data_IF_896659816676
#
_entry.id   IF_896659816676
#
_cell.length_a   1.000
_cell.length_b   1.000
_cell.length_c   1.000
_cell.angle_alpha   90.00
_cell.angle_beta   90.00
_cell.angle_gamma   90.00
#
_symmetry.space_group_name_H-M   'P 1'
#
loop_
_entity.id
_entity.type
_entity.pdbx_description
1 polymer ?
#
# COMPACT_ATOMS: atom_id res chain seq x y z
N UNK A 1 18.91 20.24 6.22
CA UNK A 1 17.80 20.34 5.12
C UNK A 1 17.93 20.24 3.83
N UNK A 2 16.72 19.58 3.17
CA UNK A 2 17.35 19.14 1.96
C UNK A 2 17.38 20.60 0.70
N UNK A 3 17.83 20.13 -0.46
CA UNK A 3 18.04 20.99 -1.53
C UNK A 3 16.99 21.03 -2.02
N UNK A 4 16.10 22.04 -2.92
CA UNK A 4 15.11 21.62 -3.76
C UNK A 4 14.78 20.85 -5.11
N UNK A 5 15.95 20.61 -5.70
CA UNK A 5 16.38 19.97 -6.23
C UNK A 5 16.66 18.37 -5.32
N UNK A 6 16.77 17.75 -4.48
CA UNK A 6 16.94 16.67 -3.88
C UNK A 6 15.35 16.23 -3.34
N UNK A 7 14.71 17.87 -2.91
CA UNK A 7 13.21 17.07 -2.74
C UNK A 7 12.35 16.89 -4.12
N UNK A 8 12.89 17.55 -5.40
CA UNK A 8 12.37 17.27 -6.66
C UNK A 8 12.46 15.48 -7.18
N UNK A 9 13.31 15.30 -6.64
CA UNK A 9 14.13 13.97 -6.99
C UNK A 9 13.14 13.07 -5.98
N UNK A 10 13.02 13.56 -4.77
CA UNK A 10 11.75 12.45 -4.10
C UNK A 10 10.32 12.38 -4.17
N UNK A 11 10.32 13.87 -4.79
CA UNK A 11 8.61 14.06 -5.87
C UNK A 11 8.28 13.22 -6.64
N UNK A 12 9.44 12.65 -7.15
CA UNK A 12 9.21 12.15 -8.87
C UNK A 12 9.72 11.00 -8.65
N UNK A 13 9.99 10.12 -7.48
CA UNK A 13 10.25 8.92 -7.57
C UNK A 13 9.03 7.96 -6.77
N UNK A 14 8.89 6.71 -7.56
CA UNK A 14 7.67 5.86 -6.78
C UNK A 14 7.68 5.94 -5.36
N UNK A 15 8.98 5.68 -4.91
CA UNK A 15 8.71 5.80 -3.40
C UNK A 15 7.78 6.87 -2.85
N UNK A 16 7.41 7.94 -3.75
CA UNK A 16 6.69 9.17 -2.86
C UNK A 16 5.67 8.75 -3.00
N UNK A 17 5.12 8.20 -3.97
CA UNK A 17 3.32 7.87 -4.46
C UNK A 17 2.78 6.72 -3.75
N UNK A 18 1.56 6.61 -3.88
CA UNK A 18 0.36 5.31 -3.40
C UNK A 18 0.67 4.21 -4.37
N UNK A 19 1.92 3.71 -5.20
CA UNK A 19 2.16 2.59 -6.00
C UNK A 19 2.45 1.31 -4.89
N UNK A 20 2.87 0.53 -6.33
CA UNK A 20 3.89 -0.70 -6.25
C UNK A 20 5.04 -0.07 -6.37
N UNK A 21 6.05 -0.33 -5.67
CA UNK A 21 7.25 -0.37 -6.28
C UNK A 21 8.10 -1.24 -5.97
N UNK A 22 8.87 -1.95 -7.02
CA UNK A 22 9.64 -2.90 -7.09
C UNK A 22 11.20 -2.84 -7.11
N UNK A 23 12.03 -3.85 -6.12
CA UNK A 23 12.95 -3.74 -6.05
C UNK A 23 14.10 -2.68 -5.68
N UNK A 24 13.01 -1.91 -4.85
CA UNK A 24 13.22 -0.72 -4.27
C UNK A 24 13.73 0.80 -5.44
N UNK A 25 13.00 0.16 -6.58
CA UNK A 25 13.46 1.21 -7.79
C UNK A 25 12.53 1.81 -8.18
N UNK A 26 12.61 2.84 -9.19
CA UNK A 26 11.53 3.49 -9.88
C UNK A 26 10.75 2.85 -10.71
N UNK A 27 9.36 3.20 -11.28
CA UNK A 27 9.18 2.78 -12.44
C UNK A 27 9.71 3.97 -13.52
N UNK A 28 9.84 3.11 -14.72
CA UNK A 28 10.16 3.78 -15.48
C UNK A 28 8.40 4.83 -16.48
N UNK A 29 8.79 5.30 -17.43
CA UNK A 29 7.37 6.00 -18.09
C UNK A 29 6.88 5.01 -18.53
N UNK A 30 5.91 4.72 -18.48
CA UNK A 30 4.88 3.38 -18.88
C UNK A 30 4.56 3.48 -20.38
N UNK A 31 4.44 2.83 -21.54
CA UNK A 31 3.84 2.67 -22.73
C UNK A 31 2.78 1.79 -23.38
N UNK A 32 2.46 0.93 -22.27
CA UNK A 32 2.34 -0.49 -22.09
C UNK A 32 1.30 -0.54 -20.84
N UNK A 33 -0.15 0.26 -21.18
CA UNK A 33 -1.30 0.34 -19.82
C UNK A 33 -2.61 -0.16 -20.70
N UNK A 34 -3.02 -0.62 -19.86
CA UNK A 34 -4.46 -0.59 -19.73
C UNK A 34 -5.22 -0.20 -18.26
N UNK A 35 -6.42 0.47 -19.21
CA UNK A 35 -7.41 0.77 -17.77
C UNK A 35 -8.96 0.29 -18.17
N UNK A 36 -9.57 -0.20 -17.05
CA UNK A 36 -10.66 -0.65 -17.22
C UNK A 36 -11.83 0.26 -15.97
N UNK A 37 -12.76 0.90 -16.65
CA UNK A 37 -13.73 1.52 -15.20
C UNK A 37 -14.71 0.96 -15.56
N UNK A 38 -15.99 0.40 -14.32
CA UNK A 38 -17.10 -0.28 -14.45
C UNK A 38 -17.65 0.64 -13.47
N UNK A 39 -18.25 1.99 -13.40
CA UNK A 39 -18.92 2.92 -12.74
C UNK A 39 -20.31 1.83 -11.95
N UNK A 40 -21.16 1.06 -13.06
CA UNK A 40 -22.08 0.09 -13.27
C UNK A 40 -21.74 -1.10 -11.98
N UNK A 41 -20.79 -1.42 -11.83
CA UNK A 41 -20.61 -2.73 -11.21
C UNK A 41 -20.83 -2.32 -9.72
N UNK A 42 -21.45 -3.59 -9.25
CA UNK A 42 -21.43 -3.84 -7.20
C UNK A 42 -20.57 -4.04 -7.15
N UNK A 43 -19.75 -3.69 -5.74
CA UNK A 43 -19.82 -2.10 -6.24
C UNK A 43 -18.91 -2.03 -7.28
N UNK A 44 -18.59 -0.88 -7.91
CA UNK A 44 -18.30 0.54 -9.00
C UNK A 44 -16.85 -0.09 -8.42
N UNK A 45 -15.97 0.36 -9.68
CA UNK A 45 -14.37 -0.81 -9.43
C UNK A 45 -14.01 0.14 -11.25
N UNK A 46 -12.35 0.55 -10.64
CA UNK A 46 -11.72 0.93 -11.21
C UNK A 46 -10.36 0.08 -11.61
N UNK A 47 -10.00 -0.55 -12.72
CA UNK A 47 -8.55 -1.35 -12.65
C UNK A 47 -7.81 -1.04 -14.09
N UNK A 48 -6.41 -0.96 -13.11
CA UNK A 48 -4.85 -0.52 -13.84
C UNK A 48 -3.90 -1.57 -14.28
N UNK A 49 -3.36 -1.88 -15.35
CA UNK A 49 -2.81 -2.71 -16.00
C UNK A 49 -1.57 -1.43 -16.48
N UNK A 50 -0.20 -2.32 -15.92
CA UNK A 50 1.26 -2.22 -16.63
C UNK A 50 2.38 -3.09 -16.81
N UNK A 51 2.71 -2.79 -17.98
CA UNK A 51 3.74 -4.22 -18.48
C UNK A 51 4.97 -3.18 -18.35
N UNK A 52 5.65 -2.02 -18.50
CA UNK A 52 6.54 -2.22 -19.37
C UNK A 52 7.38 -0.85 -17.93
N UNK A 53 6.72 -0.76 -17.03
CA UNK A 53 7.29 -0.03 -15.74
C UNK A 53 8.23 -0.45 -15.20
N UNK A 54 8.81 -1.49 -15.13
CA UNK A 54 9.73 -2.26 -14.76
C UNK A 54 10.01 -3.59 -15.98
N UNK A 55 11.38 -3.70 -16.02
CA UNK A 55 11.65 -5.19 -17.31
C UNK A 55 10.91 -6.63 -16.98
N UNK A 56 10.56 -7.30 -17.92
CA UNK A 56 9.55 -8.43 -17.38
C UNK A 56 8.96 -8.34 -16.14
N UNK A 57 8.29 -7.55 -15.93
CA UNK A 57 7.47 -6.88 -14.67
C UNK A 57 5.82 -6.39 -15.11
N UNK A 58 4.80 -7.75 -14.85
CA UNK A 58 3.60 -6.79 -14.93
C UNK A 58 2.84 -6.20 -13.30
N UNK A 59 2.39 -5.38 -12.95
CA UNK A 59 1.96 -4.96 -12.23
C UNK A 59 0.09 -4.97 -12.53
N UNK A 60 -0.50 -4.41 -11.25
CA UNK A 60 -1.87 -4.43 -11.72
C UNK A 60 -2.46 -4.05 -10.26
N UNK A 61 -3.55 -3.11 -10.55
CA UNK A 61 -4.36 -2.50 -9.44
C UNK A 61 -5.76 -2.69 -9.85
N UNK A 62 -6.50 -2.98 -9.12
CA UNK A 62 -7.94 -2.70 -8.93
C UNK A 62 -8.25 -2.00 -7.35
N UNK A 63 -9.01 -1.09 -7.99
CA UNK A 63 -9.57 0.10 -6.68
C UNK A 63 -11.13 -0.29 -7.01
N UNK A 64 -11.72 -0.68 -5.87
CA UNK A 64 -13.30 -1.01 -5.60
C UNK A 64 -14.07 0.38 -4.68
N UNK A 65 -15.15 0.94 -5.07
CA UNK A 65 -15.39 2.36 -4.44
C UNK A 65 -16.99 1.55 -3.53
N UNK A 66 -17.16 1.17 -2.41
CA UNK A 66 -18.05 0.83 -1.88
C UNK A 66 -18.60 1.27 -0.20
N UNK A 67 -18.81 2.74 -0.47
CA UNK A 67 -18.64 3.56 0.53
C UNK A 67 -19.52 2.92 2.26
N UNK A 68 -18.67 2.81 3.04
CA UNK A 68 -18.00 4.41 3.55
C UNK A 68 -16.75 3.12 3.07
N UNK A 69 -16.23 2.31 2.39
CA UNK A 69 -14.93 1.87 2.44
C UNK A 69 -14.35 1.93 0.78
N UNK A 70 -12.99 1.87 0.98
CA UNK A 70 -12.51 2.08 -0.41
C UNK A 70 -11.29 0.59 -0.46
N UNK A 71 -11.67 -0.28 -1.21
CA UNK A 71 -10.97 -1.43 -0.90
C UNK A 71 -9.79 -1.65 -2.23
N UNK A 72 -8.78 -1.62 -2.33
CA UNK A 72 -7.47 -2.25 -3.17
C UNK A 72 -7.02 -3.30 -3.17
N UNK A 73 -6.42 -3.92 -4.24
CA UNK A 73 -5.95 -5.13 -4.97
C UNK A 73 -5.09 -4.38 -5.74
N UNK A 74 -3.45 -5.25 -5.18
CA UNK A 74 -2.30 -4.82 -6.14
C UNK A 74 -1.95 -6.03 -6.60
N UNK A 75 -1.58 -6.38 -7.26
CA UNK A 75 -0.46 -7.53 -7.78
C UNK A 75 0.51 -7.37 -8.77
N UNK A 76 1.64 -7.74 -7.91
CA UNK A 76 3.36 -7.58 -8.66
C UNK A 76 3.46 -9.74 -9.15
N UNK A 77 3.91 -9.16 -10.29
CA UNK A 77 4.02 -10.35 -11.03
C UNK A 77 5.36 -10.37 -11.91
N UNK A 78 6.21 -11.25 -12.21
CA UNK A 78 7.58 -11.49 -12.79
C UNK A 78 7.91 -13.27 -12.68
N UNK A 79 9.18 -13.46 -13.89
CA UNK A 79 9.36 -14.71 -14.07
C UNK A 79 10.28 -15.19 -12.89
N UNK A 80 11.19 -14.37 -12.32
CA UNK A 80 12.20 -14.54 -11.34
C UNK A 80 11.54 -13.81 -9.91
N UNK A 81 12.08 -14.09 -9.03
CA UNK A 81 11.64 -13.40 -7.86
C UNK A 81 12.02 -11.95 -7.85
N UNK A 82 11.04 -10.89 -7.30
CA UNK A 82 11.74 -10.11 -6.49
C UNK A 82 11.04 -9.52 -5.66
N UNK A 83 10.92 -8.33 -5.11
CA UNK A 83 11.04 -7.77 -3.39
C UNK A 83 9.99 -6.55 -4.14
N UNK A 84 8.65 -7.19 -4.37
CA UNK A 84 7.81 -6.35 -4.50
C UNK A 84 6.91 -5.53 -3.45
N UNK A 85 6.84 -3.84 -3.60
CA UNK A 85 6.54 -3.34 -2.42
C UNK A 85 5.16 -2.57 -2.47
N UNK A 86 4.72 -2.63 -1.72
CA UNK A 86 3.22 -1.34 -1.55
C UNK A 86 3.58 -0.33 -0.75
N UNK A 87 3.52 0.92 -1.24
CA UNK A 87 3.98 2.22 -0.72
C UNK A 87 2.17 2.78 -0.45
N UNK A 88 2.59 4.01 1.13
CA UNK A 88 0.86 4.34 1.01
C UNK A 88 1.27 5.71 2.27
N UNK A 89 0.71 6.61 1.56
CA UNK A 89 0.91 7.96 2.56
C UNK A 89 -0.43 8.02 2.48
N UNK A 90 -0.36 8.98 4.08
CA UNK A 90 -1.51 10.32 4.08
C UNK A 90 -0.97 10.96 5.17
N UNK A 91 -1.73 12.27 5.71
CA UNK A 91 -1.26 13.40 6.07
C UNK A 91 -1.79 13.12 6.98
N UNK A 92 -1.22 13.66 8.18
CA UNK A 92 -1.62 13.77 9.59
C UNK A 92 -0.34 12.64 10.53
N UNK A 93 -0.98 12.56 11.78
CA UNK A 93 -0.18 11.43 12.64
C UNK A 93 -0.41 10.11 12.54
N UNK A 94 0.28 9.41 12.61
CA UNK A 94 0.08 7.84 12.35
C UNK A 94 0.63 7.13 13.54
N UNK A 95 -0.25 6.20 13.40
CA UNK A 95 0.01 4.97 14.58
C UNK A 95 -0.17 3.68 13.92
N UNK A 96 0.74 2.86 14.09
CA UNK A 96 0.79 1.73 13.05
C UNK A 96 0.95 0.30 13.95
N UNK A 97 0.09 -0.71 13.90
CA UNK A 97 0.69 -2.05 14.70
C UNK A 97 0.34 -3.63 13.41
N UNK A 98 0.68 -4.19 13.90
CA UNK A 98 0.85 -6.00 13.23
C UNK A 98 -0.15 -6.74 13.95
N UNK A 99 -1.17 -7.35 13.61
CA UNK A 99 -1.60 -8.94 13.64
C UNK A 99 -0.70 -9.77 13.51
N UNK A 100 -0.38 -11.02 14.35
CA UNK A 100 0.05 -12.61 13.70
C UNK A 100 1.69 -11.73 13.96
N UNK A 101 2.30 -11.25 14.40
CA UNK A 101 3.77 -10.87 14.24
C UNK A 101 4.79 -11.80 14.21
N UNK A 102 5.50 -12.24 13.25
CA UNK A 102 6.53 -13.58 12.69
C UNK A 102 7.99 -12.81 13.34
N UNK A 103 8.75 -14.21 13.04
CA UNK A 103 10.04 -13.83 12.77
C UNK A 103 10.91 -12.90 11.71
N UNK A 104 11.39 -12.08 12.10
CA UNK A 104 12.35 -11.64 10.73
C UNK A 104 12.67 -12.65 9.51
N UNK A 105 11.96 -12.19 8.75
CA UNK A 105 12.93 -13.49 7.50
C UNK A 105 13.84 -12.60 6.37
N UNK A 106 14.83 -13.38 5.78
CA UNK A 106 15.84 -12.73 5.00
C UNK A 106 15.24 -11.67 3.77
N UNK A 107 15.01 -10.58 4.14
CA UNK A 107 14.94 -8.92 3.49
C UNK A 107 15.54 -7.96 3.49
N UNK A 108 16.53 -7.28 2.50
CA UNK A 108 17.65 -6.45 2.66
C UNK A 108 16.67 -4.99 3.32
N UNK A 109 16.97 -4.27 4.73
CA UNK A 109 16.19 -3.21 5.03
C UNK A 109 16.52 -2.02 3.48
N UNK A 110 15.44 -1.34 3.81
CA UNK A 110 15.06 -0.07 2.56
C UNK A 110 16.04 0.54 2.71
N UNK A 111 16.72 1.04 1.63
CA UNK A 111 18.38 1.74 1.67
C UNK A 111 18.36 3.15 2.24
N UNK A 112 19.34 3.61 2.89
CA UNK A 112 19.57 4.57 3.39
C UNK A 112 20.12 6.12 2.49
N UNK A 113 20.40 6.20 1.63
CA UNK A 113 21.00 6.96 0.52
C UNK A 113 19.78 7.00 -0.17
N UNK A 114 19.95 8.72 -1.38
CA UNK A 114 19.12 8.58 -2.07
C UNK A 114 17.59 9.17 -1.96
N UNK A 115 16.37 8.82 -1.98
CA UNK A 115 15.15 9.56 -2.19
C UNK A 115 14.96 8.58 -0.87
N UNK A 116 15.30 7.88 -0.41
CA UNK A 116 15.49 7.17 0.67
C UNK A 116 15.56 8.02 2.54
N UNK A 117 16.73 8.43 2.31
CA UNK A 117 17.19 9.21 3.28
C UNK A 117 15.99 10.21 4.02
N UNK A 118 14.65 10.51 2.80
CA UNK A 118 13.30 11.37 2.91
C UNK A 118 12.47 10.34 4.36
N UNK A 119 12.64 9.17 4.17
CA UNK A 119 12.11 8.49 5.24
C UNK A 119 12.44 8.08 6.68
N UNK A 120 11.92 8.91 7.41
CA UNK A 120 12.57 9.35 8.71
C UNK A 120 11.78 8.55 9.81
N UNK A 121 12.33 8.49 11.41
CA UNK A 121 11.83 7.60 12.17
C UNK A 121 10.95 6.16 12.07
N UNK A 122 12.06 5.56 11.04
CA UNK A 122 11.77 4.02 10.30
C UNK A 122 11.32 3.56 11.57
N UNK A 123 10.20 2.46 11.44
CA UNK A 123 10.25 1.30 12.54
C UNK A 123 9.93 0.18 11.82
N UNK A 124 10.70 -0.98 11.39
CA UNK A 124 10.04 -2.55 11.02
C UNK A 124 9.44 -3.27 11.79
N UNK A 125 8.59 -3.96 11.02
CA UNK A 125 7.55 -5.09 11.46
C UNK A 125 7.60 -5.74 10.67
N UNK A 126 7.09 -7.62 10.90
CA UNK A 126 7.35 -8.24 10.39
C UNK A 126 5.37 -9.08 10.41
N UNK A 127 5.43 -10.21 9.71
CA UNK A 127 3.96 -10.20 9.87
C UNK A 127 3.03 -11.42 9.11
N UNK A 128 2.24 -12.24 9.45
CA UNK A 128 1.45 -13.12 8.44
C UNK A 128 0.02 -12.34 8.88
N UNK A 129 -0.49 -11.59 9.26
CA UNK A 129 -1.65 -10.99 9.72
C UNK A 129 -1.97 -9.45 8.91
N UNK A 130 -2.67 -9.00 9.71
CA UNK A 130 -2.90 -7.59 8.67
C UNK A 130 -1.73 -6.31 9.36
N UNK A 131 -1.65 -5.57 8.78
CA UNK A 131 -0.77 -3.96 9.57
C UNK A 131 -2.35 -3.31 9.67
N UNK A 132 -2.79 -2.86 10.72
CA UNK A 132 -3.74 -1.79 11.19
C UNK A 132 -2.86 -0.47 11.28
N UNK A 133 -3.12 0.43 10.85
CA UNK A 133 -2.68 1.89 10.22
C UNK A 133 -3.86 2.98 11.12
N UNK A 134 -3.88 3.55 11.78
CA UNK A 134 -4.62 4.87 11.72
C UNK A 134 -3.74 6.19 11.69
N UNK A 135 -4.17 7.16 10.77
CA UNK A 135 -3.92 8.56 10.59
C UNK A 135 -4.78 9.13 10.96
N UNK A 136 -4.40 10.19 12.09
CA UNK A 136 -5.28 11.39 12.50
C UNK A 136 -5.04 12.80 11.60
N UNK A 137 -5.85 12.77 10.58
CA UNK A 137 -5.90 13.53 9.29
C UNK A 137 -6.42 14.87 10.20
N UNK A 138 -7.14 15.15 10.99
CA UNK A 138 -7.54 16.63 11.72
C UNK A 138 -8.19 16.04 13.27
N UNK A 139 -8.86 17.49 13.87
CA UNK A 139 -8.97 16.88 15.62
C UNK A 139 -10.03 15.50 15.72
N UNK A 140 -10.94 15.60 14.44
CA UNK A 140 -12.02 14.98 14.28
C UNK A 140 -12.00 13.73 13.21
N UNK A 141 -11.25 13.36 12.02
CA UNK A 141 -10.88 12.89 11.06
C UNK A 141 -10.00 11.93 11.24
N UNK A 142 -10.39 10.68 11.16
CA UNK A 142 -9.08 9.51 11.13
C UNK A 142 -9.26 8.67 9.23
N UNK A 143 -8.55 8.64 8.97
CA UNK A 143 -8.40 7.58 8.54
C UNK A 143 -7.63 5.94 8.51
N UNK A 144 -8.24 5.19 8.80
CA UNK A 144 -8.17 3.86 8.99
C UNK A 144 -7.65 2.74 8.21
N UNK A 145 -6.60 2.04 8.18
CA UNK A 145 -6.06 1.44 6.90
C UNK A 145 -5.85 -0.12 7.53
N UNK A 146 -6.64 -1.01 6.72
CA UNK A 146 -6.45 -2.45 7.42
C UNK A 146 -5.26 -2.81 6.07
N UNK A 147 -4.29 -3.37 6.15
CA UNK A 147 -3.63 -4.00 4.75
C UNK A 147 -2.76 -4.92 5.16
N UNK A 148 -2.72 -5.84 3.85
CA UNK A 148 -1.82 -7.82 3.87
C UNK A 148 -1.41 -8.18 3.13
N UNK A 149 -0.64 -8.77 2.73
CA UNK A 149 -0.05 -9.60 1.87
C UNK A 149 -0.76 -10.78 1.62
N UNK A 150 -0.69 -11.60 0.32
CA UNK A 150 -0.75 -13.31 0.20
C UNK A 150 -0.05 -13.86 0.93
N UNK A 151 0.76 -13.64 1.87
CA UNK A 151 1.85 -14.53 2.64
C UNK A 151 2.57 -13.52 3.61
N UNK A 152 3.93 -13.62 4.04
CA UNK A 152 4.33 -13.21 5.61
C UNK A 152 5.00 -11.90 4.77
N UNK A 153 5.12 -10.70 5.08
CA UNK A 153 5.52 -9.03 4.47
C UNK A 153 6.20 -8.76 5.86
N UNK A 154 7.20 -7.67 5.76
CA UNK A 154 7.73 -6.54 6.27
C UNK A 154 6.63 -5.64 6.21
N UNK A 155 6.67 -4.86 7.11
CA UNK A 155 5.78 -3.47 7.28
C UNK A 155 7.04 -2.99 7.66
N UNK A 156 7.50 -1.34 7.00
CA UNK A 156 8.32 -0.57 7.32
C UNK A 156 7.56 1.04 7.67
N UNK A 157 7.20 1.23 8.86
CA UNK A 157 6.69 3.11 8.69
C UNK A 157 7.22 3.50 9.37
N UNK A 158 6.58 5.26 8.98
CA UNK A 158 7.59 6.15 9.35
C UNK A 158 6.91 7.47 9.03
N UNK A 159 7.40 8.39 8.87
CA UNK A 159 7.59 10.07 8.03
C UNK A 159 8.57 10.06 6.93
N UNK A 160 7.74 10.59 6.06
CA UNK A 160 8.12 11.31 4.61
C UNK A 160 7.28 13.02 4.35
N UNK A 161 8.32 13.86 3.87
CA UNK A 161 8.07 14.84 3.20
C UNK A 161 6.20 14.78 2.70
N UNK A 162 5.55 15.62 3.16
CA UNK A 162 4.31 16.67 2.12
C UNK A 162 4.87 17.25 1.05
N UNK A 163 3.90 17.88 0.62
CA UNK A 163 3.58 18.83 -0.51
C UNK A 163 3.19 20.07 -0.41
N UNK A 164 3.67 20.79 -0.05
CA UNK A 164 4.69 21.80 0.14
C UNK A 164 5.44 21.41 1.38
N UNK A 165 6.76 21.06 1.32
CA UNK A 165 7.65 21.55 2.76
C UNK A 165 7.13 22.50 3.65
N UNK A 166 6.99 22.84 4.93
CA UNK A 166 8.14 21.44 5.77
C UNK A 166 7.14 20.53 6.10
N UNK A 167 6.09 20.62 5.10
CA UNK A 167 4.76 19.30 6.13
C UNK A 167 5.46 18.05 5.94
N UNK A 168 5.10 16.97 6.59
CA UNK A 168 4.80 15.88 6.92
C UNK A 168 3.85 14.70 6.75
N UNK A 169 4.17 13.65 6.24
CA UNK A 169 2.98 12.52 6.48
C UNK A 169 3.48 11.16 7.04
N UNK A 170 2.26 10.30 7.54
CA UNK A 170 2.90 8.97 8.08
C UNK A 170 2.86 8.41 6.84
N UNK A 171 3.76 7.46 6.59
CA UNK A 171 4.35 6.48 5.74
C UNK A 171 4.75 5.12 5.97
N UNK A 172 4.02 4.24 5.04
CA UNK A 172 4.20 2.70 5.32
C UNK A 172 4.35 1.85 3.80
N UNK A 173 5.22 0.85 3.93
CA UNK A 173 5.73 0.59 2.95
C UNK A 173 5.43 -1.42 3.42
N UNK A 174 4.81 -2.01 2.32
CA UNK A 174 5.28 -3.41 2.85
C UNK A 174 5.76 -3.89 2.50
N UNK A 175 6.51 -4.71 1.72
CA UNK A 175 7.61 -5.75 1.24
C UNK A 175 7.42 -7.09 1.37
N UNK A 176 7.11 -7.58 0.13
CA UNK A 176 7.36 -9.13 0.39
C UNK A 176 8.11 -9.66 -0.67
N UNK A 177 8.74 -10.74 -1.08
CA UNK A 177 9.80 -11.79 -1.87
C UNK A 177 8.79 -12.94 -2.40
N UNK A 178 9.02 -12.77 -3.90
CA UNK A 178 8.33 -13.79 -4.94
C UNK A 178 7.89 -13.40 -6.13
N UNK A 179 8.30 -14.29 -6.78
CA UNK A 179 6.97 -14.28 -8.22
C UNK A 179 5.94 -14.02 -8.54
N UNK A 180 5.18 -13.84 -7.76
CA UNK A 180 3.82 -13.34 -7.80
C UNK A 180 3.22 -12.97 -6.19
N UNK A 181 3.24 -11.36 -6.03
CA UNK A 181 2.81 -11.18 -5.06
C UNK A 181 1.63 -10.37 -4.59
N UNK A 182 0.99 -10.12 -3.79
CA UNK A 182 -0.67 -9.62 -3.94
C UNK A 182 -0.40 -9.08 -2.81
N UNK A 183 -0.81 -7.14 -2.50
CA UNK A 183 -1.03 -7.17 -1.79
C UNK A 183 -2.25 -6.33 -1.69
N UNK A 184 -3.40 -6.33 -0.27
CA UNK A 184 -4.77 -5.87 -0.21
C UNK A 184 -5.08 -4.81 0.84
N UNK A 185 -5.62 -3.78 0.72
CA UNK A 185 -6.00 -2.74 1.81
C UNK A 185 -7.33 -2.70 1.47
N UNK A 186 -7.98 -2.27 2.71
CA UNK A 186 -8.90 -1.65 3.12
C UNK A 186 -9.17 -0.15 3.93
N UNK A 187 -9.84 0.66 3.00
CA UNK A 187 -9.72 2.04 4.12
C UNK A 187 -10.91 2.28 4.87
N UNK A 188 -11.32 3.17 5.65
CA UNK A 188 -12.47 3.85 6.37
C UNK A 188 -12.20 5.03 6.94
N UNK A 189 -12.60 6.27 6.53
CA UNK A 189 -13.10 7.51 6.83
C UNK A 189 -13.70 6.94 8.09
N UNK A 190 -13.58 8.25 9.71
CA UNK A 190 -14.12 7.75 10.45
C UNK A 190 -14.01 8.81 11.33
N UNK A 191 -15.03 9.21 12.46
CA UNK A 191 -14.82 10.23 13.17
C UNK A 191 -15.06 9.99 14.91
N UNK A 192 -13.75 8.70 15.15
CA UNK A 192 -13.56 8.46 16.14
C UNK A 192 -13.70 6.77 16.64
N UNK A 193 -14.45 6.27 16.60
CA UNK A 193 -14.23 4.72 16.66
C UNK A 193 -14.76 3.75 15.13
N UNK A 194 -13.47 3.12 14.23
CA UNK A 194 -13.76 2.86 13.20
C UNK A 194 -14.21 1.77 13.48
N UNK A 195 -15.37 1.77 12.08
CA UNK A 195 -16.38 0.07 11.78
C UNK A 195 -15.54 -1.04 11.29
N UNK A 196 -14.21 -0.38 10.83
CA UNK A 196 -13.39 -1.51 10.16
C UNK A 196 -12.52 -2.53 11.21
N UNK A 197 -12.98 -3.69 10.72
CA UNK A 197 -12.22 -4.35 11.82
C UNK A 197 -10.95 -5.38 11.60
N UNK A 198 -11.44 -6.07 10.17
CA UNK A 198 -10.35 -6.86 9.61
C UNK A 198 -10.39 -7.09 8.48
N UNK A 199 -9.88 -7.25 7.94
CA UNK A 199 -9.34 -7.59 6.57
C UNK A 199 -8.56 -9.24 6.31
N UNK A 200 -8.74 -10.33 5.25
CA UNK A 200 -8.70 -11.32 5.38
C UNK A 200 -9.11 -11.89 4.28
N UNK A 201 -8.29 -13.26 3.27
CA UNK A 201 -8.17 -13.74 2.20
C UNK A 201 -8.87 -14.89 2.28
N UNK A 202 -10.41 -14.93 1.56
CA UNK A 202 -10.90 -16.18 1.58
C UNK A 202 -10.30 -17.00 0.24
N UNK A 203 -11.20 -18.09 0.15
CA UNK A 203 -10.75 -19.24 -1.06
C UNK A 203 -11.26 -18.58 -2.69
N UNK A 204 -10.78 -18.78 -3.50
CA UNK A 204 -10.82 -18.56 -5.11
C UNK A 204 -9.99 -16.54 -4.38
N UNK A 205 -9.24 -16.30 -4.12
CA UNK A 205 -8.84 -15.29 -3.72
C UNK A 205 -9.91 -13.53 -3.68
N UNK A 206 -10.69 -13.99 -2.73
CA UNK A 206 -11.68 -13.10 -3.06
C UNK A 206 -11.46 -12.82 -1.22
N UNK A 207 -11.45 -11.27 -1.11
CA UNK A 207 -11.50 -10.30 0.31
C UNK A 207 -12.38 -10.66 0.88
N UNK A 208 -12.51 -10.31 2.05
CA UNK A 208 -13.44 -10.39 3.02
C UNK A 208 -13.11 -9.22 3.95
N UNK A 209 -13.82 -8.18 4.37
CA UNK A 209 -13.74 -7.31 4.90
C UNK A 209 -14.91 -7.20 6.70
N UNK A 210 -14.34 -7.56 7.93
CA UNK A 210 -15.36 -7.55 8.81
C UNK A 210 -15.12 -5.94 9.15
N UNK A 211 -16.53 -5.65 9.38
CA UNK A 211 -16.98 -4.74 9.75
C UNK A 211 -17.99 -4.50 11.16
N UNK A 212 -17.91 -3.21 11.99
CA UNK A 212 -19.03 -3.31 13.00
C UNK A 212 -20.80 -3.90 12.19
N UNK A 213 -20.70 -3.12 10.94
CA UNK A 213 -22.36 -3.72 10.54
C UNK A 213 -22.07 -4.77 9.94
N UNK A 214 -22.06 -5.95 10.07
CA UNK A 214 -21.61 -7.00 9.24
C UNK A 214 -20.15 -7.26 8.33
N UNK A 215 -20.16 -8.19 8.04
CA UNK A 215 -18.86 -8.84 6.92
C UNK A 215 -19.58 -8.23 5.48
N UNK A 216 -18.19 -7.75 4.85
CA UNK A 216 -18.65 -7.60 3.26
C UNK A 216 -17.25 -8.41 2.63
N UNK A 217 -17.85 -9.41 1.60
CA UNK A 217 -16.76 -9.92 0.46
C UNK A 217 -16.89 -9.66 -0.37
N UNK A 218 -15.72 -9.28 -1.12
CA UNK A 218 -15.27 -9.07 -2.85
C UNK A 218 -14.59 -9.74 -3.68
N UNK A 219 -15.29 -10.29 -4.86
CA UNK A 219 -14.59 -10.71 -5.75
C UNK A 219 -13.41 -9.83 -6.72
N UNK A 220 -12.37 -9.91 -6.21
CA UNK A 220 -11.46 -8.88 -7.06
C UNK A 220 -10.95 -8.87 -8.33
N UNK A 221 -11.49 -7.77 -9.14
CA UNK A 221 -11.18 -8.10 -10.54
C UNK A 221 -9.62 -8.20 -10.89
N UNK A 222 -8.76 -8.72 -10.20
CA UNK A 222 -6.89 -8.98 -10.43
C UNK A 222 -6.93 -10.38 -10.97
N UNK A 223 -6.32 -10.88 -11.91
CA UNK A 223 -6.27 -12.21 -12.50
C UNK A 223 -4.67 -12.48 -12.33
#
# INVERSE_FOLDING_TARGET
>A
GYSLEEAYAFWRSTFAHNTIMVDEGNQAPVKSASLEWRPDADPPYAKGIIRDAYPGIRLERAILFDPPYVVIADRCESEGERRCGWVFHAYGSMDARVTEPTDPFDIPPLPTEGVFTFFKARRRLWASGQLEVNWRVSERIWLRLLALSDGPYEATVGRTPGNPLPDDRGTVVLRAVGRRRRFFAAFELNKGIPKLRRISLEDGGRIRIETADGPRVYALPIG
#
